data_IF_723471922073
#
_entry.id   IF_723471922073
#
_cell.length_a   1.000
_cell.length_b   1.000
_cell.length_c   1.000
_cell.angle_alpha   90.00
_cell.angle_beta   90.00
_cell.angle_gamma   90.00
#
_symmetry.space_group_name_H-M   'P 1'
#
loop_
_entity.id
_entity.type
_entity.pdbx_description
1 polymer ?
#
# COMPACT_ATOMS: atom_id res chain seq x y z
N UNK A 1 -33.44 -62.82 6.21
CA UNK A 1 -32.02 -62.62 6.24
C UNK A 1 -31.72 -61.97 5.39
N UNK A 2 -32.48 -60.33 5.47
CA UNK A 2 -32.19 -59.02 4.64
C UNK A 2 -30.78 -57.94 5.10
N UNK A 3 -29.60 -58.04 4.78
CA UNK A 3 -28.62 -57.27 4.73
C UNK A 3 -29.41 -55.92 4.81
N UNK A 4 -28.73 -54.85 5.80
CA UNK A 4 -28.64 -53.81 5.14
C UNK A 4 -27.41 -52.82 4.92
N UNK A 5 -27.67 -52.72 3.49
CA UNK A 5 -26.29 -52.54 2.51
C UNK A 5 -26.36 -50.96 1.96
N UNK A 6 -27.61 -50.26 2.77
CA UNK A 6 -28.26 -48.97 2.24
C UNK A 6 -27.40 -47.83 2.87
N UNK A 7 -26.76 -47.61 4.39
CA UNK A 7 -25.99 -46.36 4.90
C UNK A 7 -24.98 -46.07 4.24
N UNK A 8 -24.19 -47.11 3.96
CA UNK A 8 -22.58 -47.16 3.66
C UNK A 8 -21.98 -46.20 2.51
N UNK A 9 -23.48 -47.09 1.34
CA UNK A 9 -23.35 -46.16 -0.18
C UNK A 9 -23.39 -44.55 -0.11
N UNK A 10 -24.23 -44.23 0.98
CA UNK A 10 -24.88 -42.89 0.64
C UNK A 10 -23.70 -42.00 1.14
N UNK A 11 -23.40 -42.58 2.46
CA UNK A 11 -22.03 -41.59 3.35
C UNK A 11 -20.67 -41.78 2.38
N UNK A 12 -20.50 -42.68 1.38
CA UNK A 12 -19.55 -42.53 0.64
C UNK A 12 -19.56 -41.61 -0.63
N UNK A 13 -20.65 -41.97 -0.97
CA UNK A 13 -21.28 -40.76 -2.20
C UNK A 13 -21.35 -39.42 -1.53
N UNK A 14 -21.80 -38.80 -0.77
CA UNK A 14 -21.45 -37.71 0.09
C UNK A 14 -19.85 -37.46 0.78
N UNK A 15 -19.12 -38.54 0.66
CA UNK A 15 -17.54 -37.85 0.80
C UNK A 15 -17.05 -38.06 -0.23
N UNK A 16 -17.38 -38.29 -1.17
CA UNK A 16 -17.15 -38.43 -2.78
C UNK A 16 -17.18 -36.72 -3.44
N UNK A 17 -18.52 -36.52 -2.90
CA UNK A 17 -19.13 -35.14 -3.16
C UNK A 17 -18.02 -33.98 -3.06
N UNK A 18 -17.50 -33.78 -1.52
CA UNK A 18 -16.35 -33.19 -1.07
C UNK A 18 -15.35 -32.76 -2.07
N UNK A 19 -15.91 -32.01 -3.11
CA UNK A 19 -14.91 -31.35 -3.97
C UNK A 19 -13.77 -30.63 -2.76
N UNK A 20 -12.28 -31.04 -3.04
CA UNK A 20 -11.26 -31.03 -2.51
C UNK A 20 -11.11 -29.55 -3.46
N UNK A 21 -11.40 -28.81 -2.43
CA UNK A 21 -11.25 -26.87 -2.85
C UNK A 21 -9.81 -26.65 -1.94
N UNK A 22 -9.24 -26.04 -2.89
CA UNK A 22 -7.45 -25.87 -2.44
C UNK A 22 -7.77 -24.22 -1.55
N UNK A 23 -7.00 -24.16 -0.51
CA UNK A 23 -6.63 -22.96 0.26
C UNK A 23 -7.24 -21.61 -0.77
N UNK A 24 -6.93 -21.90 -1.36
CA UNK A 24 -7.01 -20.36 -1.90
C UNK A 24 -7.94 -20.23 -2.72
N UNK A 25 -9.03 -21.07 -3.26
CA UNK A 25 -10.44 -21.01 -3.77
C UNK A 25 -11.04 -20.91 -2.10
N UNK A 26 -11.37 -21.52 -1.19
CA UNK A 26 -11.49 -21.43 0.33
C UNK A 26 -11.42 -19.76 0.62
N UNK A 27 -10.36 -19.28 0.59
CA UNK A 27 -9.84 -17.90 0.97
C UNK A 27 -10.51 -17.12 -0.40
N UNK A 28 -10.61 -16.83 -1.55
CA UNK A 28 -11.33 -16.13 -2.59
C UNK A 28 -12.76 -16.23 -2.14
N UNK A 29 -12.97 -17.53 -1.68
CA UNK A 29 -15.21 -17.31 -1.94
C UNK A 29 -15.50 -16.84 -0.41
N UNK A 30 -14.83 -17.08 0.77
CA UNK A 30 -15.07 -16.12 1.78
C UNK A 30 -14.61 -14.72 1.47
N UNK A 31 -13.75 -14.54 0.65
CA UNK A 31 -13.82 -12.61 0.65
C UNK A 31 -14.34 -12.06 -0.40
N UNK A 32 -15.36 -13.06 -1.24
CA UNK A 32 -16.14 -12.75 -2.30
C UNK A 32 -17.32 -12.34 -1.45
N UNK A 33 -17.49 -13.11 -0.36
CA UNK A 33 -18.94 -12.72 0.93
C UNK A 33 -18.89 -11.53 1.09
N UNK A 34 -17.42 -10.92 1.29
CA UNK A 34 -17.20 -9.76 2.82
C UNK A 34 -18.06 -8.64 1.64
N UNK A 35 -19.48 -8.01 1.43
CA UNK A 35 -19.59 -6.88 0.48
C UNK A 35 -18.59 -5.61 0.62
N UNK A 36 -18.40 -5.41 1.51
CA UNK A 36 -17.91 -4.21 1.47
C UNK A 36 -16.29 -4.28 1.13
N UNK A 37 -15.76 -5.02 1.20
CA UNK A 37 -14.01 -5.60 0.62
C UNK A 37 -14.57 -5.75 -1.08
N UNK A 38 -15.77 -6.33 -1.15
CA UNK A 38 -15.62 -6.78 -2.92
C UNK A 38 -16.09 -4.78 -3.55
N UNK A 39 -17.17 -4.50 -2.72
CA UNK A 39 -17.04 -2.58 -3.21
C UNK A 39 -15.48 -2.09 -3.11
N UNK A 40 -15.38 -2.23 -2.05
CA UNK A 40 -13.60 -1.40 -1.88
C UNK A 40 -12.67 -1.80 -3.03
N UNK A 41 -12.30 -3.23 -3.35
CA UNK A 41 -11.83 -3.77 -4.38
C UNK A 41 -12.35 -3.09 -6.05
N UNK A 42 -13.40 -3.15 -5.92
CA UNK A 42 -13.76 -2.51 -7.46
C UNK A 42 -13.56 -1.09 -7.48
N UNK A 43 -13.66 -0.79 -6.61
CA UNK A 43 -13.33 0.78 -6.59
C UNK A 43 -12.11 0.97 -6.98
N UNK A 44 -10.93 0.47 -6.00
CA UNK A 44 -9.67 0.82 -5.96
C UNK A 44 -9.03 0.04 -7.20
N UNK A 45 -9.56 -1.36 -7.88
CA UNK A 45 -9.24 -1.26 -9.30
C UNK A 45 -9.55 -0.25 -10.25
N UNK A 46 -10.71 0.34 -9.94
CA UNK A 46 -11.35 1.58 -10.69
C UNK A 46 -10.15 2.53 -10.64
N UNK A 47 -10.07 2.88 -9.61
CA UNK A 47 -8.93 4.00 -9.45
C UNK A 47 -7.60 3.48 -9.97
N UNK A 48 -7.27 2.86 -9.60
CA UNK A 48 -5.52 2.22 -10.69
C UNK A 48 -6.14 2.52 -11.78
N UNK A 49 -6.99 1.68 -12.62
CA UNK A 49 -7.06 1.76 -14.54
C UNK A 49 -7.29 3.36 -14.70
N UNK A 50 -8.01 3.82 -13.68
CA UNK A 50 -7.79 5.31 -14.37
C UNK A 50 -6.45 6.27 -14.01
N UNK A 51 -5.99 6.27 -13.14
CA UNK A 51 -4.63 6.63 -12.62
C UNK A 51 -3.49 5.87 -13.75
N UNK A 52 -3.40 4.69 -13.76
CA UNK A 52 -3.01 3.91 -15.15
C UNK A 52 -2.84 4.38 -16.40
N UNK A 53 -4.03 4.55 -16.86
CA UNK A 53 -4.88 5.56 -18.22
C UNK A 53 -4.67 6.44 -18.66
N UNK A 54 -4.13 7.86 -16.87
CA UNK A 54 -3.56 8.99 -16.81
C UNK A 54 -2.89 9.39 -18.15
N UNK A 55 -1.95 8.96 -19.01
CA UNK A 55 -1.71 9.49 -20.38
C UNK A 55 -2.65 9.95 -21.58
N UNK A 56 -3.81 9.29 -21.32
CA UNK A 56 -4.68 8.70 -22.30
C UNK A 56 -6.17 9.52 -22.20
N UNK A 57 -6.56 9.70 -20.68
CA UNK A 57 -7.63 10.25 -20.69
C UNK A 57 -7.49 12.24 -20.07
N UNK A 58 -6.03 12.06 -19.33
CA UNK A 58 -5.91 13.56 -19.32
C UNK A 58 -5.57 14.22 -20.73
N UNK A 59 -6.24 15.14 -20.66
CA UNK A 59 -6.17 16.34 -21.71
C UNK A 59 -4.86 17.52 -21.95
N UNK A 60 -4.23 17.60 -20.73
CA UNK A 60 -3.38 18.41 -20.56
C UNK A 60 -2.15 17.79 -19.74
N UNK A 61 -1.29 18.41 -20.34
CA UNK A 61 -0.13 17.98 -19.51
C UNK A 61 -0.02 18.58 -18.07
N UNK A 62 0.72 18.06 -17.03
CA UNK A 62 0.48 18.19 -15.78
C UNK A 62 1.29 19.69 -15.13
N UNK A 63 2.02 20.13 -16.35
CA UNK A 63 2.69 21.29 -15.79
C UNK A 63 2.44 22.31 -17.20
N UNK A 64 1.54 22.08 -17.90
CA UNK A 64 0.53 22.96 -19.05
C UNK A 64 -0.11 24.22 -18.13
N UNK A 65 0.40 25.26 -18.13
CA UNK A 65 0.06 26.65 -17.73
C UNK A 65 -1.01 27.49 -19.38
N UNK A 66 -1.95 27.50 -18.45
CA UNK A 66 -3.35 28.48 -19.22
C UNK A 66 -3.40 29.56 -18.60
N UNK A 67 -2.07 30.42 -19.41
CA UNK A 67 -2.31 31.44 -18.48
C UNK A 67 -3.24 32.86 -18.63
N UNK A 68 -4.16 33.56 -17.58
CA UNK A 68 -5.41 34.24 -17.44
C UNK A 68 -6.50 33.12 -16.99
N UNK A 69 -6.92 31.55 -17.32
CA UNK A 69 -7.59 30.99 -17.08
C UNK A 69 -7.22 30.09 -15.28
N UNK A 70 -7.15 31.49 -14.58
CA UNK A 70 -6.96 30.78 -13.19
C UNK A 70 -8.51 30.44 -12.63
N UNK A 71 -8.34 29.40 -11.85
CA UNK A 71 -9.83 29.12 -10.86
C UNK A 71 -10.99 29.04 -12.17
N UNK A 72 -10.89 28.64 -12.72
CA UNK A 72 -12.00 28.47 -13.94
C UNK A 72 -12.80 27.31 -13.34
N UNK A 73 -14.55 27.57 -13.65
CA UNK A 73 -15.43 26.79 -13.18
C UNK A 73 -15.42 25.42 -13.80
N UNK A 74 -16.12 24.23 -13.61
CA UNK A 74 -16.27 22.73 -14.00
C UNK A 74 -16.65 22.79 -15.29
N UNK A 75 -16.09 22.33 -16.33
CA UNK A 75 -16.33 22.13 -17.43
C UNK A 75 -16.18 23.54 -17.90
N UNK A 76 -15.15 24.49 -17.72
CA UNK A 76 -15.10 25.53 -18.84
C UNK A 76 -14.09 24.91 -19.71
N UNK A 77 -14.18 25.76 -21.35
CA UNK A 77 -13.80 25.24 -22.66
C UNK A 77 -12.76 26.14 -22.48
N UNK A 78 -11.58 25.78 -22.58
CA UNK A 78 -10.20 26.57 -23.46
C UNK A 78 -10.48 27.35 -24.62
N UNK A 79 -10.64 28.73 -24.76
CA UNK A 79 -11.26 29.11 -26.36
C UNK A 79 -9.44 29.29 -26.95
N UNK A 80 -8.38 29.13 -26.67
CA UNK A 80 -7.59 28.85 -27.49
C UNK A 80 -7.52 27.56 -28.28
N UNK A 81 -7.61 26.27 -27.42
CA UNK A 81 -7.59 24.76 -27.97
C UNK A 81 -9.08 24.33 -27.95
N UNK A 82 -10.04 24.67 -27.55
CA UNK A 82 -11.53 24.04 -27.60
C UNK A 82 -11.74 23.08 -26.65
N UNK A 83 -10.01 22.58 -25.79
CA UNK A 83 -10.29 21.51 -24.96
C UNK A 83 -11.21 21.77 -23.05
N UNK A 84 -11.73 20.80 -22.31
CA UNK A 84 -12.49 21.26 -21.48
C UNK A 84 -12.04 20.46 -20.60
N UNK A 85 -11.99 21.84 -19.25
CA UNK A 85 -11.23 21.95 -18.05
C UNK A 85 -12.08 21.19 -17.66
N UNK A 86 -12.33 19.91 -17.24
CA UNK A 86 -13.58 18.53 -16.59
C UNK A 86 -14.14 19.62 -15.16
N UNK A 87 -12.95 19.82 -14.45
CA UNK A 87 -12.76 20.15 -12.76
C UNK A 87 -12.25 21.43 -12.56
N UNK A 88 -12.51 22.24 -13.45
CA UNK A 88 -11.71 23.91 -13.64
C UNK A 88 -10.15 23.94 -13.77
N UNK A 89 -9.33 25.07 -13.19
CA UNK A 89 -8.23 24.97 -13.21
C UNK A 89 -8.08 25.35 -11.78
N UNK A 90 -6.61 25.30 -11.44
CA UNK A 90 -5.98 25.72 -9.89
C UNK A 90 -5.80 26.91 -10.30
N UNK A 91 -5.26 27.58 -9.33
CA UNK A 91 -4.55 28.99 -8.92
C UNK A 91 -3.51 29.76 -10.07
N UNK A 92 -2.69 29.22 -10.38
CA UNK A 92 -1.51 29.12 -11.45
C UNK A 92 -2.34 28.93 -12.96
N UNK A 93 -3.36 28.48 -13.11
CA UNK A 93 -4.18 27.85 -14.25
C UNK A 93 -3.90 26.69 -14.88
N UNK A 94 -3.08 25.53 -14.06
CA UNK A 94 -3.09 24.48 -14.54
C UNK A 94 -4.51 23.23 -14.70
N UNK A 95 -4.91 22.44 -15.39
CA UNK A 95 -5.96 21.87 -15.50
C UNK A 95 -6.20 21.08 -14.41
N UNK A 96 -7.26 21.03 -13.42
CA UNK A 96 -7.10 20.42 -12.20
C UNK A 96 -7.39 18.62 -12.27
N UNK A 97 -8.33 18.31 -13.06
CA UNK A 97 -8.45 16.91 -13.48
C UNK A 97 -7.38 16.38 -13.91
N UNK A 98 -6.90 16.46 -14.77
CA UNK A 98 -5.61 16.20 -15.74
C UNK A 98 -4.08 16.10 -14.22
N UNK A 99 -4.00 16.68 -13.33
CA UNK A 99 -3.53 16.89 -12.58
C UNK A 99 -3.53 15.71 -10.90
N UNK A 100 -5.10 15.92 -10.97
CA UNK A 100 -6.17 14.85 -10.21
C UNK A 100 -5.64 12.90 -10.75
N UNK A 101 -5.72 13.11 -11.48
CA UNK A 101 -5.81 11.54 -11.95
C UNK A 101 -4.18 11.07 -12.28
N UNK A 102 -2.98 12.49 -12.58
CA UNK A 102 -1.46 12.01 -12.70
C UNK A 102 -1.26 11.84 -11.10
N UNK A 103 -1.77 12.93 -10.04
CA UNK A 103 -1.12 12.90 -9.23
C UNK A 103 -1.85 11.26 -7.97
N UNK A 104 -2.99 10.77 -8.59
CA UNK A 104 -2.84 9.30 -8.25
C UNK A 104 -2.12 8.07 -8.52
N UNK A 105 -1.33 8.49 -9.55
CA UNK A 105 -0.63 7.25 -10.02
C UNK A 105 0.56 7.46 -9.64
N UNK A 106 0.71 9.00 -8.73
CA UNK A 106 2.08 9.07 -7.86
C UNK A 106 2.15 8.63 -6.41
N UNK A 107 0.61 8.66 -5.88
CA UNK A 107 1.14 8.59 -4.51
C UNK A 107 0.58 7.24 -4.69
N UNK A 108 -0.05 6.58 -5.22
CA UNK A 108 -0.27 5.20 -5.07
C UNK A 108 1.04 4.44 -4.97
N UNK A 109 1.90 4.74 -6.24
CA UNK A 109 2.68 4.12 -6.52
C UNK A 109 4.02 4.30 -5.06
N UNK A 110 3.70 5.55 -4.73
CA UNK A 110 4.37 6.07 -3.29
C UNK A 110 4.45 5.06 -2.35
N UNK A 111 2.74 5.27 -2.07
CA UNK A 111 2.22 4.17 -0.49
C UNK A 111 2.74 2.76 -1.25
N UNK A 112 2.43 1.74 -2.45
CA UNK A 112 2.62 0.54 -2.88
C UNK A 112 3.56 0.35 -3.06
N UNK A 113 4.71 1.06 -3.29
CA UNK A 113 6.41 0.57 -3.00
C UNK A 113 6.85 1.12 -1.80
N UNK A 114 6.47 1.79 -1.00
CA UNK A 114 6.71 2.06 0.46
C UNK A 114 6.45 0.42 1.62
N UNK A 115 5.11 -0.03 1.22
CA UNK A 115 4.84 -0.99 1.71
C UNK A 115 5.47 -2.26 1.39
N UNK A 116 5.90 -2.56 0.34
CA UNK A 116 6.21 -3.76 -0.46
C UNK A 116 7.97 -3.73 0.30
N UNK A 117 8.62 -2.13 0.67
CA UNK A 117 9.48 -2.39 0.75
C UNK A 117 9.65 -2.82 2.53
N UNK A 118 8.39 -1.84 3.21
CA UNK A 118 8.29 -2.26 4.60
C UNK A 118 8.57 -3.36 4.78
N UNK A 119 7.38 -4.27 4.34
CA UNK A 119 6.48 -6.02 4.95
C UNK A 119 8.07 -6.58 4.18
N UNK A 120 8.82 -6.37 3.24
CA UNK A 120 9.94 -7.56 3.23
C UNK A 120 11.32 -7.04 3.97
N UNK A 121 11.18 -5.73 5.01
CA UNK A 121 12.08 -5.55 5.92
C UNK A 121 11.62 -6.60 7.45
N UNK A 122 10.11 -5.73 7.34
CA UNK A 122 9.76 -6.41 8.40
C UNK A 122 9.60 -7.83 8.44
N UNK A 123 9.43 -8.65 7.24
CA UNK A 123 9.61 -10.20 7.09
C UNK A 123 10.58 -10.61 7.45
N UNK A 124 11.90 -10.33 6.69
CA UNK A 124 13.27 -10.64 7.14
C UNK A 124 13.65 -10.31 9.07
N UNK A 125 13.22 -9.31 9.39
CA UNK A 125 13.98 -9.03 10.78
C UNK A 125 12.81 -9.65 11.74
N UNK A 126 11.62 -9.93 11.37
CA UNK A 126 10.84 -10.62 12.68
C UNK A 126 11.12 -12.34 12.21
N UNK A 127 11.22 -12.53 10.89
CA UNK A 127 11.72 -13.82 10.81
C UNK A 127 13.16 -14.52 11.66
N UNK A 128 13.98 -13.75 11.52
CA UNK A 128 15.23 -14.21 12.10
C UNK A 128 15.19 -14.14 13.08
N UNK A 129 14.35 -12.70 14.02
CA UNK A 129 14.45 -12.63 15.74
C UNK A 129 13.31 -14.21 15.73
N UNK A 130 12.50 -13.86 15.31
CA UNK A 130 11.62 -15.17 16.12
C UNK A 130 12.57 -17.01 16.09
N UNK A 131 13.11 -16.66 15.04
CA UNK A 131 13.32 -18.15 14.83
C UNK A 131 14.44 -18.25 15.62
N UNK A 132 15.65 -17.85 15.66
CA UNK A 132 17.20 -17.69 16.26
C UNK A 132 16.64 -17.73 17.64
N UNK A 133 15.99 -16.63 18.13
CA UNK A 133 15.71 -15.89 19.60
C UNK A 133 16.49 -15.52 20.31
N UNK A 134 16.83 -16.05 21.39
CA UNK A 134 17.86 -15.53 22.51
C UNK A 134 18.22 -13.87 22.52
N UNK A 135 19.38 -13.98 22.02
CA UNK A 135 20.18 -12.48 21.93
C UNK A 135 19.87 -11.95 21.35
N UNK A 136 19.78 -12.69 19.59
CA UNK A 136 19.41 -11.62 18.78
C UNK A 136 18.09 -11.18 19.02
N UNK A 137 17.24 -12.38 19.03
CA UNK A 137 16.05 -11.42 19.49
C UNK A 137 15.64 -10.27 20.30
N UNK A 138 16.28 -10.49 21.42
CA UNK A 138 16.42 -9.29 22.33
C UNK A 138 16.85 -8.01 21.89
N UNK A 139 18.05 -7.93 20.75
CA UNK A 139 18.50 -6.96 20.96
C UNK A 139 17.87 -6.25 19.49
N UNK A 140 16.94 -6.96 18.65
CA UNK A 140 16.60 -6.51 17.39
C UNK A 140 15.38 -6.08 18.33
N UNK A 141 14.33 -6.82 18.75
CA UNK A 141 12.77 -6.19 19.44
C UNK A 141 13.43 -5.35 20.55
N UNK A 142 14.61 -4.81 21.31
CA UNK A 142 14.85 -3.97 21.83
C UNK A 142 14.79 -2.74 20.86
N UNK A 143 15.81 -2.68 19.99
CA UNK A 143 15.51 -1.57 18.94
C UNK A 143 14.06 -1.62 18.20
N UNK A 144 13.80 -2.16 18.01
CA UNK A 144 12.44 -1.90 17.16
C UNK A 144 11.44 -1.23 18.24
N UNK A 145 10.94 -2.03 19.50
CA UNK A 145 10.69 -0.93 20.42
C UNK A 145 10.99 0.68 20.84
N UNK A 146 12.10 0.64 21.08
CA UNK A 146 12.63 1.80 21.11
C UNK A 146 12.37 2.97 19.78
N UNK A 147 12.24 2.08 18.54
CA UNK A 147 11.88 3.07 17.62
C UNK A 147 10.66 3.61 17.66
N UNK A 148 9.57 2.61 18.19
CA UNK A 148 7.74 2.49 18.73
C UNK A 148 7.76 3.93 19.35
N UNK A 149 8.54 4.10 20.47
CA UNK A 149 8.45 4.79 21.08
C UNK A 149 8.28 6.27 20.72
N UNK A 150 8.96 6.67 19.88
CA UNK A 150 9.13 7.65 18.90
C UNK A 150 8.31 8.24 18.14
N UNK A 151 7.54 9.32 18.43
CA UNK A 151 6.41 10.15 17.62
C UNK A 151 6.97 10.11 16.19
N UNK A 152 6.00 8.85 15.53
CA UNK A 152 5.91 8.68 13.97
C UNK A 152 6.41 9.77 13.14
N UNK A 153 5.40 10.84 13.02
CA UNK A 153 4.83 12.06 11.96
C UNK A 153 6.04 12.73 12.09
N UNK A 154 6.37 13.39 13.15
CA UNK A 154 7.38 14.60 13.50
C UNK A 154 8.76 13.86 13.23
N UNK A 155 9.08 12.91 13.65
CA UNK A 155 10.52 11.92 12.79
C UNK A 155 10.06 11.89 11.65
N UNK A 156 9.15 11.44 10.65
CA UNK A 156 8.99 11.58 8.96
C UNK A 156 9.49 12.86 8.46
N UNK A 157 8.88 14.06 9.24
CA UNK A 157 8.83 15.24 8.78
C UNK A 157 10.50 15.58 8.53
N UNK A 158 11.11 15.37 10.24
CA UNK A 158 12.43 15.69 10.07
C UNK A 158 13.39 15.21 8.85
N UNK A 159 12.97 13.93 9.12
CA UNK A 159 14.53 13.24 8.20
C UNK A 159 13.77 13.44 6.41
N UNK A 160 12.67 13.53 6.01
CA UNK A 160 12.12 14.05 4.99
C UNK A 160 12.31 15.71 4.60
N UNK A 161 12.53 16.62 5.57
CA UNK A 161 13.02 17.84 5.01
C UNK A 161 14.77 17.51 5.55
N UNK A 162 15.23 16.63 6.08
CA UNK A 162 16.92 16.79 5.57
C UNK A 162 16.96 16.49 4.42
N UNK A 163 16.82 14.78 4.37
CA UNK A 163 16.77 14.33 2.82
C UNK A 163 16.23 15.31 1.28
N UNK A 164 15.32 16.15 1.74
CA UNK A 164 15.11 16.48 0.51
C UNK A 164 15.47 18.02 0.21
N UNK A 165 16.34 18.70 1.34
CA UNK A 165 17.23 19.46 1.65
C UNK A 165 18.76 19.44 1.46
N UNK A 166 18.96 18.31 0.80
CA UNK A 166 20.16 17.51 0.80
C UNK A 166 20.50 16.20 0.14
N UNK A 167 19.60 16.45 -1.21
CA UNK A 167 19.24 15.46 -1.86
C UNK A 167 20.16 14.36 -2.50
N UNK A 168 21.57 14.82 -2.23
CA UNK A 168 22.90 13.92 -2.00
C UNK A 168 23.59 13.41 -1.57
N UNK A 169 22.79 13.20 -0.13
CA UNK A 169 23.20 12.50 1.39
C UNK A 169 23.08 10.98 0.91
N UNK A 170 22.06 10.62 0.12
CA UNK A 170 21.59 9.27 -0.45
C UNK A 170 22.00 9.04 -1.83
N UNK A 171 23.16 8.59 -1.90
CA UNK A 171 23.46 7.77 -3.45
C UNK A 171 22.37 6.86 -4.03
N UNK A 172 21.49 7.25 -4.58
CA UNK A 172 20.68 6.32 -5.01
C UNK A 172 20.84 6.03 -6.39
N UNK A 173 20.90 4.66 -7.53
CA UNK A 173 21.46 3.94 -8.23
C UNK A 173 20.69 4.53 -9.61
N UNK A 174 21.47 4.92 -10.51
CA UNK A 174 20.78 5.61 -11.78
C UNK A 174 19.22 4.84 -12.42
N UNK A 175 20.00 3.06 -12.43
CA UNK A 175 18.76 2.51 -12.79
C UNK A 175 17.32 2.10 -11.88
N UNK A 176 17.42 2.59 -10.44
CA UNK A 176 16.72 2.50 -9.88
C UNK A 176 15.79 3.97 -9.88
N UNK A 177 16.53 5.63 -10.13
CA UNK A 177 15.52 6.27 -10.70
C UNK A 177 15.01 6.18 -12.45
N UNK A 178 15.46 5.47 -13.03
CA UNK A 178 15.27 5.31 -14.10
C UNK A 178 13.66 4.46 -14.21
N UNK A 179 13.08 3.27 -13.66
CA UNK A 179 12.68 2.65 -13.92
C UNK A 179 12.12 3.15 -12.64
N UNK A 180 12.15 3.69 -12.01
CA UNK A 180 10.63 4.42 -10.83
C UNK A 180 10.24 5.62 -11.93
N UNK A 181 10.85 6.17 -12.42
CA UNK A 181 10.70 7.47 -13.39
C UNK A 181 9.50 6.29 -14.28
N UNK A 182 10.01 5.79 -15.13
CA UNK A 182 9.14 5.48 -16.19
C UNK A 182 7.65 4.64 -15.33
N UNK A 183 7.71 3.99 -14.20
CA UNK A 183 6.10 3.88 -13.73
C UNK A 183 5.39 4.66 -13.03
N UNK A 184 6.46 5.94 -12.61
CA UNK A 184 5.50 6.93 -12.42
C UNK A 184 5.24 8.45 -13.77
N UNK A 185 6.23 7.71 -14.57
CA UNK A 185 6.03 8.88 -15.51
C UNK A 185 6.52 10.08 -15.45
N UNK A 186 8.03 10.24 -14.12
CA UNK A 186 8.46 11.37 -14.19
C UNK A 186 10.10 11.09 -14.57
N UNK A 187 10.36 12.81 -14.52
CA UNK A 187 11.79 12.87 -15.26
C UNK A 187 12.49 11.68 -13.89
N UNK A 188 13.86 11.58 -14.30
CA UNK A 188 14.77 11.21 -13.18
C UNK A 188 15.02 12.27 -12.20
N UNK A 189 15.22 13.52 -12.20
CA UNK A 189 15.14 14.24 -11.00
C UNK A 189 13.82 14.33 -10.02
N UNK A 190 12.90 14.50 -10.83
CA UNK A 190 11.78 14.30 -9.98
C UNK A 190 11.60 12.77 -9.36
N UNK A 191 12.15 11.51 -10.14
CA UNK A 191 11.74 10.23 -9.38
C UNK A 191 12.71 10.51 -8.10
N UNK A 192 13.39 11.01 -8.06
CA UNK A 192 14.60 10.89 -6.64
C UNK A 192 13.92 11.63 -5.56
N UNK A 193 13.29 12.39 -5.47
CA UNK A 193 11.66 13.09 -4.11
C UNK A 193 11.13 11.97 -4.18
N UNK A 194 10.41 11.29 -4.64
CA UNK A 194 9.74 10.56 -4.94
C UNK A 194 10.62 8.94 -4.35
N UNK A 195 11.24 8.75 -4.72
CA UNK A 195 12.57 7.78 -4.17
C UNK A 195 12.82 7.94 -2.56
N UNK A 196 13.17 9.24 -2.17
CA UNK A 196 13.48 9.70 -0.66
C UNK A 196 12.19 9.58 0.03
N UNK A 197 11.22 9.99 -0.48
CA UNK A 197 9.78 9.58 0.63
C UNK A 197 9.42 8.11 0.47
N UNK A 198 10.01 7.27 -0.22
CA UNK A 198 9.58 5.89 -0.15
C UNK A 198 10.26 5.28 1.16
N UNK A 199 11.68 5.86 0.58
CA UNK A 199 12.99 4.83 1.87
C UNK A 199 12.47 5.68 3.20
N UNK A 200 11.98 7.32 3.36
CA UNK A 200 11.23 8.19 4.53
C UNK A 200 10.27 6.44 5.28
N UNK A 201 9.46 6.59 4.54
CA UNK A 201 7.83 5.75 4.40
C UNK A 201 8.27 4.44 5.11
N UNK A 202 8.98 3.98 4.28
CA UNK A 202 9.52 2.20 4.75
C UNK A 202 10.91 1.99 5.26
N UNK A 203 11.76 3.07 6.05
CA UNK A 203 12.43 3.09 6.96
C UNK A 203 11.83 2.97 8.61
N UNK A 204 10.65 3.52 8.70
CA UNK A 204 9.96 3.14 9.81
C UNK A 204 8.93 2.29 9.69
N UNK A 205 7.76 1.89 8.44
CA UNK A 205 6.84 1.32 8.74
C UNK A 205 7.12 -0.23 8.96
N UNK A 206 8.34 -0.70 8.45
CA UNK A 206 9.04 -2.30 8.54
C UNK A 206 8.73 -2.75 10.08
N UNK A 207 8.47 -1.83 11.55
CA UNK A 207 8.47 -1.88 12.79
C UNK A 207 7.57 -2.96 13.16
N UNK A 208 6.40 -2.46 12.65
CA UNK A 208 4.99 -3.31 13.40
C UNK A 208 4.76 -4.93 12.52
N UNK A 209 5.34 -4.76 11.35
CA UNK A 209 5.35 -5.90 10.47
C UNK A 209 6.71 -7.19 11.09
N UNK A 210 7.81 -6.56 11.12
CA UNK A 210 8.59 -7.13 12.53
C UNK A 210 8.30 -7.47 13.65
N UNK A 211 7.64 -6.95 14.33
CA UNK A 211 6.95 -7.51 15.74
C UNK A 211 5.74 -8.59 15.23
N UNK A 212 5.30 -8.74 14.78
CA UNK A 212 3.72 -9.41 13.39
C UNK A 212 4.49 -10.42 13.22
N UNK A 213 5.73 -10.68 12.23
CA UNK A 213 6.15 -11.59 11.96
C UNK A 213 7.01 -12.67 12.84
N UNK A 214 7.47 -11.95 13.96
CA UNK A 214 8.19 -12.42 14.83
C UNK A 214 7.35 -13.38 15.95
N UNK A 215 6.00 -12.64 16.34
CA UNK A 215 5.06 -13.55 17.01
C UNK A 215 4.81 -14.74 16.34
N UNK A 216 4.40 -14.20 14.95
CA UNK A 216 4.09 -15.63 14.10
C UNK A 216 4.84 -16.77 14.22
N UNK A 217 5.93 -16.05 14.09
CA UNK A 217 7.72 -17.44 13.90
C UNK A 217 7.52 -18.29 15.15
N UNK A 218 7.75 -17.27 16.01
CA UNK A 218 7.55 -17.90 17.43
C UNK A 218 6.53 -18.90 17.85
N UNK A 219 5.49 -18.55 16.97
CA UNK A 219 4.33 -20.07 17.22
C UNK A 219 4.30 -20.85 16.26
N UNK A 220 4.87 -20.62 14.80
CA UNK A 220 5.04 -21.90 14.35
C UNK A 220 6.50 -22.73 14.33
N UNK A 221 7.22 -21.95 15.13
CA UNK A 221 8.38 -22.98 15.26
C UNK A 221 8.52 -24.27 16.64
N UNK A 222 7.17 -23.90 17.53
CA UNK A 222 6.88 -25.25 17.94
C UNK A 222 6.07 -26.30 17.49
N UNK A 223 5.92 -25.97 16.32
CA UNK A 223 4.68 -27.10 15.43
C UNK A 223 5.69 -28.13 15.04
N UNK A 224 4.86 -29.28 14.67
CA UNK A 224 5.18 -30.57 14.18
C UNK A 224 6.34 -30.66 13.35
N UNK A 225 5.64 -29.77 11.55
CA UNK A 225 6.01 -30.25 10.50
C UNK A 225 7.65 -28.92 10.77
N UNK A 226 7.80 -28.66 11.59
CA UNK A 226 8.94 -27.75 11.58
C UNK A 226 10.19 -28.62 12.17
N UNK A 227 9.46 -29.46 13.73
CA UNK A 227 10.36 -30.65 14.33
C UNK A 227 10.87 -31.57 13.36
N UNK A 228 9.63 -32.20 12.36
CA UNK A 228 9.48 -33.60 11.05
C UNK A 228 11.39 -32.91 10.12
N UNK A 229 10.65 -31.36 9.87
CA UNK A 229 11.96 -30.47 9.03
C UNK A 229 12.99 -30.71 9.30
N UNK A 230 13.16 -30.33 10.69
CA UNK A 230 14.37 -30.45 11.42
C UNK A 230 15.23 -32.05 11.61
N UNK A 231 14.55 -32.68 12.11
CA UNK A 231 14.87 -34.19 12.01
C UNK A 231 15.03 -34.89 10.55
N UNK A 232 14.33 -35.00 9.54
CA UNK A 232 15.38 -34.60 8.22
C UNK A 232 16.49 -34.05 7.97
N UNK A 233 16.96 -33.22 9.06
CA UNK A 233 18.49 -32.23 8.25
C UNK A 233 18.19 -31.07 7.33
N UNK A 234 17.14 -30.56 7.17
CA UNK A 234 16.86 -29.41 6.56
C UNK A 234 17.56 -28.18 7.29
N UNK A 235 18.42 -27.93 6.89
CA UNK A 235 18.81 -26.49 6.89
C UNK A 235 17.64 -25.60 7.70
N UNK A 236 18.46 -24.42 8.55
CA UNK A 236 17.79 -23.18 9.06
C UNK A 236 17.18 -22.64 8.20
N UNK A 237 18.04 -22.02 7.32
CA UNK A 237 17.26 -21.20 5.84
C UNK A 237 16.50 -21.58 5.13
N UNK A 238 16.36 -23.37 4.73
CA UNK A 238 15.42 -23.63 4.11
C UNK A 238 14.29 -23.63 5.06
N UNK A 239 14.06 -24.09 6.14
CA UNK A 239 13.12 -23.86 7.38
C UNK A 239 12.41 -22.63 7.34
N UNK A 240 13.03 -21.87 7.59
CA UNK A 240 12.52 -20.66 7.56
C UNK A 240 11.75 -20.16 6.12
N UNK A 241 12.47 -20.02 5.02
CA UNK A 241 12.24 -19.77 4.03
C UNK A 241 10.84 -20.36 3.04
N UNK A 242 11.15 -22.28 3.16
CA UNK A 242 10.06 -22.80 2.46
C UNK A 242 9.24 -23.45 3.55
N UNK A 243 8.93 -23.57 5.08
CA UNK A 243 8.44 -24.32 5.88
C UNK A 243 7.55 -23.06 6.87
N UNK A 244 8.39 -22.13 7.26
CA UNK A 244 7.83 -21.22 7.79
C UNK A 244 7.56 -19.82 7.52
N UNK A 245 8.04 -19.22 6.73
CA UNK A 245 7.55 -18.12 6.18
C UNK A 245 6.39 -18.17 5.11
N UNK A 246 5.78 -19.00 4.07
CA UNK A 246 5.01 -19.22 3.83
C UNK A 246 3.43 -19.43 4.76
N UNK A 247 3.32 -19.91 5.47
CA UNK A 247 2.77 -20.14 6.30
C UNK A 247 2.31 -18.89 7.52
N UNK A 248 3.18 -18.60 7.69
CA UNK A 248 3.35 -16.68 9.00
C UNK A 248 2.58 -15.89 7.40
N UNK A 249 2.07 -15.98 6.13
CA UNK A 249 1.78 -14.93 5.16
C UNK A 249 1.15 -14.23 5.57
N UNK A 250 -0.44 -15.34 6.23
CA UNK A 250 -1.48 -14.81 6.39
C UNK A 250 -2.07 -13.24 7.08
N UNK A 251 -1.40 -13.38 8.30
CA UNK A 251 -1.90 -12.12 9.04
C UNK A 251 -0.46 -10.89 8.46
N UNK A 252 0.58 -11.36 7.32
CA UNK A 252 1.29 -9.97 7.04
C UNK A 252 0.29 -9.68 5.72
N UNK A 253 -0.07 -10.37 5.13
CA UNK A 253 -1.11 -9.75 3.65
C UNK A 253 -2.32 -8.74 4.51
N UNK A 254 -2.51 -9.21 5.73
CA UNK A 254 -3.43 -8.21 6.15
C UNK A 254 -2.77 -6.77 6.28
N UNK A 255 -1.83 -7.08 7.49
CA UNK A 255 -1.00 -6.40 7.75
C UNK A 255 -0.73 -5.45 6.55
N UNK A 256 -0.54 -5.51 5.58
CA UNK A 256 -0.06 -4.88 4.26
C UNK A 256 -0.82 -4.33 3.50
N UNK A 257 -2.01 -4.57 3.76
CA UNK A 257 -3.25 -4.28 2.84
C UNK A 257 -3.68 -2.70 3.91
N UNK A 258 -3.72 -2.85 5.46
CA UNK A 258 -3.78 -2.35 6.28
C UNK A 258 -2.42 -1.26 6.69
N UNK A 259 -1.71 -1.06 6.41
CA UNK A 259 -0.45 -0.53 6.03
C UNK A 259 -0.38 0.20 4.55
N UNK A 260 -1.14 -0.06 3.28
CA UNK A 260 -1.41 0.71 2.07
C UNK A 260 -1.97 1.82 2.56
N UNK A 261 -3.74 1.98 3.56
CA UNK A 261 -3.92 2.94 4.45
C UNK A 261 -3.11 3.78 5.00
N UNK A 262 -2.68 3.24 5.87
CA UNK A 262 -2.07 4.01 6.43
C UNK A 262 -1.05 4.87 5.33
N UNK A 263 -0.06 4.23 4.70
CA UNK A 263 0.91 5.10 3.54
C UNK A 263 0.63 6.08 2.48
N UNK A 264 -0.49 6.05 2.63
CA UNK A 264 -1.42 7.19 0.99
C UNK A 264 -1.64 8.66 2.13
N UNK A 265 -2.29 7.88 3.59
CA UNK A 265 -2.21 9.28 4.61
C UNK A 265 -0.94 9.89 4.84
N UNK A 266 -0.33 9.13 5.17
CA UNK A 266 1.17 9.55 5.71
C UNK A 266 2.04 10.23 4.63
N UNK A 267 2.01 9.78 3.37
CA UNK A 267 2.53 10.77 2.46
C UNK A 267 1.53 11.76 2.29
N UNK A 268 0.48 11.69 1.89
CA UNK A 268 -0.99 12.98 1.83
C UNK A 268 -0.36 13.60 3.14
N UNK A 269 0.18 13.76 4.65
CA UNK A 269 0.47 14.76 5.32
C UNK A 269 1.85 15.05 5.19
N UNK A 270 2.82 14.27 4.72
CA UNK A 270 4.14 14.87 4.33
C UNK A 270 3.83 15.95 3.35
N UNK A 271 3.26 15.75 2.56
CA UNK A 271 3.43 16.54 1.18
C UNK A 271 2.46 18.01 1.98
N UNK A 272 1.25 17.51 2.61
CA UNK A 272 0.56 18.78 3.00
C UNK A 272 1.28 19.81 3.88
N UNK A 273 2.12 19.33 4.81
CA UNK A 273 3.63 20.00 5.54
C UNK A 273 4.29 20.28 4.85
N UNK A 274 4.78 20.13 3.59
CA UNK A 274 5.63 21.38 2.78
C UNK A 274 6.73 19.78 2.88
N UNK A 275 6.65 18.82 3.37
CA UNK A 275 8.18 17.47 3.44
C UNK A 275 7.94 16.59 2.33
N UNK A 276 6.57 16.43 1.62
CA UNK A 276 6.95 15.69 0.63
C UNK A 276 7.03 16.17 -0.67
N UNK A 277 6.60 15.17 -1.86
CA UNK A 277 6.72 15.03 -3.32
C UNK A 277 6.75 17.33 -3.50
N UNK A 278 7.03 17.64 -4.31
CA UNK A 278 6.90 19.15 -4.81
C UNK A 278 6.66 19.57 -5.89
N UNK A 279 5.85 20.84 -6.46
CA UNK A 279 5.54 21.10 -7.39
C UNK A 279 6.67 21.07 -8.64
N UNK A 280 6.79 20.47 -9.97
CA UNK A 280 5.42 20.51 -10.34
C UNK A 280 4.80 19.37 -10.44
N UNK A 281 5.64 18.10 -9.71
CA UNK A 281 4.94 16.98 -9.62
C UNK A 281 3.51 16.82 -8.80
N UNK A 282 2.63 16.28 -9.43
CA UNK A 282 1.47 16.45 -8.45
C UNK A 282 1.34 14.59 -7.67
N UNK A 283 0.96 15.20 -6.40
CA UNK A 283 0.30 14.12 -5.81
C UNK A 283 -0.61 15.04 -5.30
N UNK A 284 -1.83 14.02 -4.37
CA UNK A 284 -2.93 14.33 -3.83
C UNK A 284 -2.72 15.06 -2.39
N UNK A 285 -1.50 15.14 -1.70
CA UNK A 285 -0.74 15.55 -0.74
C UNK A 285 -0.61 16.72 -1.18
N UNK A 286 0.05 17.49 -2.12
CA UNK A 286 0.54 18.57 -2.59
C UNK A 286 -0.16 19.28 -3.33
N UNK A 287 -1.44 18.37 -3.96
CA UNK A 287 -2.53 19.33 -4.73
C UNK A 287 -3.38 19.87 -3.04
N UNK A 288 -3.62 18.71 -2.22
CA UNK A 288 -4.55 19.37 -1.10
C UNK A 288 -3.83 20.36 -0.09
N UNK A 289 -2.39 20.67 -0.27
CA UNK A 289 -1.74 21.81 0.38
C UNK A 289 -1.89 23.06 -0.10
N UNK A 290 -1.74 22.81 -1.41
CA UNK A 290 -2.29 23.77 -2.45
C UNK A 290 -3.79 24.63 -2.37
N UNK A 291 -4.31 24.12 -1.56
CA UNK A 291 -5.79 24.73 -1.54
C UNK A 291 -5.87 25.41 0.00
N UNK A 292 -4.85 25.20 0.78
CA UNK A 292 -5.38 25.43 2.22
C UNK A 292 -5.87 27.01 2.29
N UNK A 293 -4.64 28.27 1.45
CA UNK A 293 -5.47 29.07 1.21
C UNK A 293 -6.18 29.97 0.65
N UNK A 294 -6.89 28.75 -0.03
CA UNK A 294 -8.35 29.02 -1.23
C UNK A 294 -9.67 28.34 -0.13
N UNK A 295 -9.09 27.41 0.95
CA UNK A 295 -9.66 26.99 1.48
C UNK A 295 -11.36 27.67 2.06
N UNK A 296 -11.27 28.84 2.12
CA UNK A 296 -12.77 30.21 2.64
C UNK A 296 -13.26 30.43 1.75
N UNK A 297 -12.74 30.59 0.60
CA UNK A 297 -13.28 31.24 -0.87
C UNK A 297 -13.64 30.15 -1.54
N UNK A 298 -13.17 29.21 -1.59
CA UNK A 298 -13.52 27.82 -2.29
C UNK A 298 -13.58 26.49 -1.83
N UNK A 299 -14.22 26.42 -0.76
CA UNK A 299 -14.12 25.18 0.05
C UNK A 299 -14.39 23.39 -0.98
N UNK A 300 -14.66 23.64 -2.48
CA UNK A 300 -14.91 22.74 -3.23
C UNK A 300 -13.25 21.83 -3.33
N UNK A 301 -12.37 23.17 -3.54
CA UNK A 301 -10.89 23.26 -4.25
C UNK A 301 -10.52 21.88 -3.20
N UNK A 302 -10.21 21.66 -1.94
CA UNK A 302 -9.56 20.43 -0.98
C UNK A 302 -10.33 19.34 -1.40
N UNK A 303 -11.88 19.09 -1.57
CA UNK A 303 -12.65 17.77 -1.74
C UNK A 303 -11.96 17.46 -2.57
N UNK A 304 -11.90 18.07 -4.02
CA UNK A 304 -11.25 17.15 -4.84
C UNK A 304 -9.89 16.18 -4.71
N UNK A 305 -8.75 16.64 -4.18
CA UNK A 305 -7.45 15.62 -3.73
C UNK A 305 -7.92 14.98 -2.53
N UNK A 306 -8.60 15.38 -1.64
CA UNK A 306 -8.82 14.91 -0.06
C UNK A 306 -10.12 13.82 -0.45
N UNK A 307 -10.47 13.49 -1.29
CA UNK A 307 -11.89 12.55 -1.68
C UNK A 307 -11.08 11.12 -2.21
N UNK A 308 -9.85 11.33 -3.29
CA UNK A 308 -9.34 9.79 -3.69
C UNK A 308 -8.34 9.36 -1.78
N UNK A 309 -8.04 10.66 -1.24
CA UNK A 309 -7.18 10.13 -0.91
C UNK A 309 -8.18 9.24 0.92
N UNK A 310 -9.40 9.86 1.16
CA UNK A 310 -10.09 9.48 1.68
C UNK A 310 -10.82 7.67 1.05
N UNK A 311 -11.06 7.99 0.24
CA UNK A 311 -11.42 6.84 -0.50
C UNK A 311 -10.80 5.26 -0.40
N UNK A 312 -9.41 5.58 -1.11
CA UNK A 312 -8.67 5.07 -1.17
C UNK A 312 -8.16 4.41 0.56
N UNK A 313 -8.07 5.26 1.56
CA UNK A 313 -7.87 5.01 3.01
C UNK A 313 -8.71 4.06 3.35
N UNK A 314 -10.37 4.38 3.30
CA UNK A 314 -10.87 3.70 3.53
C UNK A 314 -11.75 2.42 2.73
N UNK A 315 -10.68 2.07 1.39
CA UNK A 315 -10.91 1.35 0.75
C UNK A 315 -9.86 0.03 0.97
N UNK A 316 -8.72 0.45 1.37
CA UNK A 316 -7.95 -0.78 1.36
C UNK A 316 -8.06 -1.04 3.03
N UNK A 317 -8.91 -0.05 4.32
CA UNK A 317 -8.79 -0.74 5.43
C UNK A 317 -10.13 -1.96 5.36
N UNK A 318 -11.10 -1.87 4.43
CA UNK A 318 -12.23 -2.90 4.10
C UNK A 318 -11.52 -3.95 3.20
N UNK A 319 -10.82 -3.97 2.89
CA UNK A 319 -9.63 -4.84 2.06
C UNK A 319 -9.19 -5.50 2.98
N UNK A 320 -8.57 -5.19 4.00
CA UNK A 320 -7.87 -5.54 5.02
C UNK A 320 -8.60 -6.87 6.09
N UNK A 321 -9.67 -5.77 6.28
CA UNK A 321 -11.22 -6.50 7.08
C UNK A 321 -11.33 -8.00 6.26
N UNK A 322 -11.69 -7.62 5.33
CA UNK A 322 -11.99 -8.84 4.71
C UNK A 322 -10.91 -9.83 4.08
N UNK A 323 -9.53 -9.25 3.63
CA UNK A 323 -8.79 -10.69 4.00
C UNK A 323 -8.59 -11.27 5.41
N UNK A 324 -8.52 -10.37 6.11
CA UNK A 324 -8.28 -11.13 7.67
C UNK A 324 -9.44 -11.79 7.93
N UNK A 325 -10.68 -11.64 7.76
CA UNK A 325 -11.33 -12.80 7.86
C UNK A 325 -11.84 -13.73 6.75
N UNK A 326 -11.26 -13.88 5.47
CA UNK A 326 -11.28 -14.64 4.65
C UNK A 326 -10.10 -15.59 5.07
N UNK A 327 -8.90 -15.19 5.64
CA UNK A 327 -7.75 -15.99 5.68
C UNK A 327 -7.69 -16.57 7.67
N UNK A 328 -9.05 -16.31 8.45
CA UNK A 328 -8.97 -16.32 9.39
C UNK A 328 -9.05 -18.24 9.26
N UNK A 329 -8.51 -19.39 9.61
CA UNK A 329 -8.76 -20.53 9.99
C UNK A 329 -9.98 -21.13 11.10
N UNK A 330 -10.68 -20.56 11.81
CA UNK A 330 -11.05 -20.73 12.87
C UNK A 330 -13.10 -19.68 12.54
N UNK A 331 -12.97 -19.21 11.24
CA UNK A 331 -14.39 -18.75 10.88
C UNK A 331 -14.69 -20.31 10.20
N UNK A 332 -15.49 -21.20 10.64
CA UNK A 332 -16.44 -22.07 10.24
C UNK A 332 -17.07 -21.43 8.93
N UNK A 333 -17.10 -22.19 7.80
CA UNK A 333 -18.38 -21.84 6.73
C UNK A 333 -19.32 -21.79 7.20
#
# INVERSE_FOLDING_TARGET
MTTPTAPVVQLQAEAASIEERTPFQIVARRFSRHRLAMVSLFLMILIFAITIMAPWIAKFKIDELSVGDYFLPWGTVQEATGRVHYLGTDNIGRDYFSRLIYAGRISLSVALLSVIISEFIGIVVGAISGFYGGWLDNVLMRFVEFMLTIPTLPLLLIISSMLLRNEDLVPIPEPVLAFLGKVMLLSPRDSRNAVLIIMVLAGFGWLSAAQLMRGTILSLREQTFVEASRSLGASNFRIIMRDMIPNAMAPIIVDASLGLAGYVVAEAALAFLGFGITDPVPTWGNMLAATQQFMLDKPWLPLVPGLPIFICSLAFNYIGDGLRDALDPRLKL
#
